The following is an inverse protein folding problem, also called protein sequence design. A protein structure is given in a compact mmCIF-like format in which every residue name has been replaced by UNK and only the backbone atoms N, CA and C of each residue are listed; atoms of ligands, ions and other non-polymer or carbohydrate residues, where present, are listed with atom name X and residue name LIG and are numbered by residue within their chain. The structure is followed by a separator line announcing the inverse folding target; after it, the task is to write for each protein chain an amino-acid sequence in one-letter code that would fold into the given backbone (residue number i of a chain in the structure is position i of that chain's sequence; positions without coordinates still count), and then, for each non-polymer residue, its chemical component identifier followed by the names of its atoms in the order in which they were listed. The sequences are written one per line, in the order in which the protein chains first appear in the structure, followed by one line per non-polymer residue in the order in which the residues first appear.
data_IF_453784456331
#
_entry.id   IF_453784456331
#
_cell.length_a   1.000
_cell.length_b   1.000
_cell.length_c   1.000
_cell.angle_alpha   90.00
_cell.angle_beta   90.00
_cell.angle_gamma   90.00
#
_symmetry.space_group_name_H-M   'P 1'
#
loop_
_entity.id
_entity.type
_entity.pdbx_description
1 polymer ?
#
# COMPACT_ATOMS: atom_id res chain seq x y z
N UNK A 1 -72.54 -11.95 48.72
CA UNK A 1 -71.94 -10.46 49.22
C UNK A 1 -71.03 -11.33 49.99
N UNK A 2 -70.08 -10.96 49.39
CA UNK A 2 -68.53 -11.93 49.06
C UNK A 2 -67.87 -10.94 50.85
N UNK A 3 -67.58 -11.69 51.69
CA UNK A 3 -66.68 -11.93 52.87
C UNK A 3 -65.41 -11.84 51.76
N UNK A 4 -64.34 -11.50 52.98
CA UNK A 4 -63.33 -12.10 53.54
C UNK A 4 -62.16 -10.93 53.77
N UNK A 5 -61.74 -11.59 55.24
CA UNK A 5 -60.98 -10.99 55.83
C UNK A 5 -58.97 -10.68 56.03
N UNK A 6 -58.54 -9.28 56.79
CA UNK A 6 -57.50 -9.60 57.03
C UNK A 6 -56.63 -11.14 57.20
N UNK A 7 -55.65 -10.85 56.50
CA UNK A 7 -54.34 -11.91 56.45
C UNK A 7 -52.86 -11.02 56.74
N UNK A 8 -52.31 -11.31 57.77
CA UNK A 8 -50.90 -11.09 58.14
C UNK A 8 -50.26 -11.72 57.47
N UNK A 9 -49.34 -11.08 56.54
CA UNK A 9 -48.23 -11.93 55.87
C UNK A 9 -47.03 -12.02 56.31
N UNK A 10 -47.06 -13.78 56.46
CA UNK A 10 -45.81 -14.72 57.03
C UNK A 10 -44.36 -13.69 56.60
N UNK A 11 -43.54 -13.47 57.31
CA UNK A 11 -42.14 -13.81 57.11
C UNK A 11 -41.27 -15.29 56.80
N UNK A 12 -41.60 -15.32 55.35
CA UNK A 12 -40.88 -16.40 54.74
C UNK A 12 -39.41 -16.28 54.20
N UNK A 13 -38.66 -17.06 55.37
CA UNK A 13 -37.11 -16.82 55.09
C UNK A 13 -36.68 -18.43 54.91
N UNK A 14 -36.33 -17.98 53.46
CA UNK A 14 -35.38 -19.36 53.38
C UNK A 14 -34.11 -18.56 52.14
N UNK A 15 -32.79 -18.70 52.54
CA UNK A 15 -32.05 -18.98 51.71
C UNK A 15 -31.65 -19.37 50.64
N UNK A 16 -31.69 -19.44 49.59
CA UNK A 16 -30.88 -20.10 48.28
C UNK A 16 -29.78 -18.97 47.90
N UNK A 17 -29.10 -19.99 48.18
CA UNK A 17 -27.45 -19.80 47.54
C UNK A 17 -27.48 -20.11 45.66
N UNK A 18 -28.36 -18.97 45.01
CA UNK A 18 -27.40 -19.62 43.73
C UNK A 18 -26.16 -19.42 42.86
N UNK A 19 -25.58 -20.13 41.92
CA UNK A 19 -24.15 -19.45 41.75
C UNK A 19 -24.67 -18.14 40.88
N UNK A 20 -23.64 -17.36 41.14
CA UNK A 20 -23.03 -16.32 40.12
C UNK A 20 -22.69 -16.89 38.82
N UNK A 21 -23.28 -17.48 37.82
CA UNK A 21 -23.20 -17.26 36.82
C UNK A 21 -21.96 -16.06 36.30
N UNK A 22 -20.60 -16.11 36.22
CA UNK A 22 -20.11 -15.42 35.81
C UNK A 22 -20.05 -15.50 34.25
N UNK A 23 -21.35 -14.48 33.54
CA UNK A 23 -20.55 -14.39 31.99
C UNK A 23 -19.64 -13.84 31.89
N UNK A 24 -18.59 -14.68 31.58
CA UNK A 24 -17.09 -13.93 30.71
C UNK A 24 -17.69 -12.88 29.53
N UNK A 25 -17.95 -12.08 29.39
CA UNK A 25 -17.95 -11.20 28.37
C UNK A 25 -17.15 -11.30 27.66
N UNK A 26 -17.00 -11.84 26.41
CA UNK A 26 -15.76 -12.25 25.50
C UNK A 26 -16.26 -11.01 24.86
N UNK A 27 -15.61 -10.28 25.14
CA UNK A 27 -15.62 -8.58 23.69
C UNK A 27 -15.05 -9.27 22.53
N UNK A 28 -15.78 -9.35 21.65
CA UNK A 28 -15.36 -9.89 20.29
C UNK A 28 -13.84 -9.56 20.18
N UNK A 29 -12.93 -10.12 20.06
CA UNK A 29 -11.20 -9.42 19.35
C UNK A 29 -11.68 -8.95 18.70
N UNK A 30 -11.69 -7.51 18.33
CA UNK A 30 -11.56 -6.33 17.08
C UNK A 30 -10.18 -7.22 16.24
N UNK A 31 -10.55 -7.56 15.39
CA UNK A 31 -9.43 -8.09 14.08
C UNK A 31 -8.85 -6.66 14.00
N UNK A 32 -7.02 -7.00 14.49
CA UNK A 32 -6.64 -5.66 13.81
C UNK A 32 -6.56 -4.91 12.88
N UNK A 33 -7.25 -3.91 12.47
CA UNK A 33 -7.94 -3.22 11.18
C UNK A 33 -6.70 -3.00 10.12
N UNK A 34 -6.47 -3.86 9.09
CA UNK A 34 -5.45 -3.95 7.94
C UNK A 34 -5.43 -2.35 8.00
N UNK A 35 -4.59 -1.47 8.40
CA UNK A 35 -3.92 -0.51 7.82
C UNK A 35 -4.29 -0.70 6.67
N UNK A 36 -4.74 0.84 5.81
CA UNK A 36 -4.83 0.77 4.39
C UNK A 36 -3.36 1.26 3.65
N UNK A 37 -2.79 0.55 3.19
CA UNK A 37 -1.81 0.90 2.49
C UNK A 37 -1.73 3.29 1.98
N UNK A 38 -1.00 3.15 2.23
CA UNK A 38 -0.80 5.07 2.47
C UNK A 38 1.05 5.44 2.01
N UNK A 39 1.13 5.50 0.82
CA UNK A 39 2.34 5.52 0.25
C UNK A 39 2.82 6.84 0.38
N UNK A 40 1.43 8.37 0.19
CA UNK A 40 1.61 9.39 0.49
C UNK A 40 2.74 10.22 -0.03
N UNK A 41 2.26 10.11 -1.58
CA UNK A 41 3.39 11.00 -2.48
C UNK A 41 3.35 12.46 -3.06
N UNK A 42 1.54 12.71 -2.06
CA UNK A 42 1.12 13.68 -2.22
C UNK A 42 0.65 13.92 -3.98
N UNK A 43 0.55 12.82 -4.57
CA UNK A 43 0.03 12.62 -5.82
C UNK A 43 -0.98 11.38 -5.98
N UNK A 44 -2.37 11.53 -6.27
CA UNK A 44 -3.22 11.02 -6.01
C UNK A 44 -3.87 9.70 -7.03
N UNK A 45 -2.86 10.04 -8.09
CA UNK A 45 -3.21 9.34 -8.89
C UNK A 45 -1.37 7.96 -9.11
N UNK A 46 -0.50 8.53 -8.77
CA UNK A 46 1.22 7.30 -8.64
C UNK A 46 0.04 6.62 -7.05
N UNK A 47 -0.36 7.08 -6.09
CA UNK A 47 -0.22 6.49 -4.57
C UNK A 47 -1.46 5.36 -5.00
N UNK A 48 -2.03 5.74 -6.20
CA UNK A 48 -3.26 4.14 -6.59
C UNK A 48 -2.32 3.37 -7.31
N UNK A 49 -1.77 3.94 -8.55
CA UNK A 49 -0.72 3.09 -8.99
C UNK A 49 0.04 1.97 -7.95
N UNK A 50 0.66 2.63 -7.26
CA UNK A 50 1.53 2.08 -5.86
C UNK A 50 0.84 0.75 -4.93
N UNK A 51 -0.73 1.23 -5.08
CA UNK A 51 -1.09 0.24 -3.98
C UNK A 51 -1.63 -1.13 -5.45
N UNK A 52 -1.99 -0.43 -6.24
CA UNK A 52 -2.20 -2.14 -6.85
C UNK A 52 -1.33 -2.71 -7.67
N UNK A 53 0.28 -1.95 -7.59
CA UNK A 53 1.80 -2.43 -7.24
C UNK A 53 1.77 -3.93 -6.63
N UNK A 54 1.29 -2.62 -5.53
CA UNK A 54 1.19 -4.06 -3.73
C UNK A 54 0.50 -5.33 -4.55
N UNK A 55 -0.88 -4.95 -5.04
CA UNK A 55 -1.69 -6.28 -5.55
C UNK A 55 -0.77 -7.00 -6.65
N UNK A 56 -0.58 -6.32 -7.88
CA UNK A 56 0.19 -7.04 -8.75
C UNK A 56 1.45 -7.84 -7.92
N UNK A 57 2.43 -7.06 -7.25
CA UNK A 57 3.72 -8.12 -6.83
C UNK A 57 3.38 -9.41 -6.02
N UNK A 58 2.29 -9.12 -5.29
CA UNK A 58 1.65 -10.37 -4.29
C UNK A 58 1.08 -11.36 -4.58
N UNK A 59 0.94 -11.15 -6.37
CA UNK A 59 0.56 -12.33 -7.49
C UNK A 59 1.64 -12.91 -7.42
N UNK A 60 2.62 -12.01 -8.52
CA UNK A 60 3.80 -12.39 -9.11
C UNK A 60 5.14 -11.06 -8.79
N UNK A 61 5.36 -12.13 -7.90
CA UNK A 61 6.91 -11.72 -7.05
C UNK A 61 7.90 -11.41 -8.29
N UNK A 62 8.33 -12.66 -8.92
CA UNK A 62 9.46 -12.54 -9.80
C UNK A 62 9.54 -11.77 -10.71
N UNK A 63 8.22 -11.78 -11.70
CA UNK A 63 7.94 -10.45 -12.23
C UNK A 63 8.23 -8.94 -12.02
N UNK A 64 7.88 -9.12 -10.67
CA UNK A 64 7.88 -7.54 -10.09
C UNK A 64 9.41 -7.25 -9.52
N UNK A 65 10.48 -8.14 -9.48
CA UNK A 65 11.72 -7.74 -8.89
C UNK A 65 12.32 -8.17 -10.37
N UNK A 66 11.96 -8.67 -11.15
CA UNK A 66 12.60 -8.28 -12.77
C UNK A 66 12.30 -6.97 -13.62
N UNK A 67 11.68 -6.64 -13.17
CA UNK A 67 11.06 -4.88 -13.84
C UNK A 67 11.94 -4.06 -13.39
N UNK A 68 11.77 -4.43 -11.74
CA UNK A 68 12.43 -3.26 -10.97
C UNK A 68 14.63 -3.41 -11.13
N UNK A 69 14.70 -4.66 -11.86
CA UNK A 69 16.13 -4.91 -12.05
C UNK A 69 16.72 -4.45 -13.25
N UNK A 70 15.52 -4.54 -14.75
CA UNK A 70 15.97 -4.55 -15.85
C UNK A 70 15.69 -3.00 -15.64
N UNK A 71 14.80 -2.19 -15.40
CA UNK A 71 14.31 -0.66 -15.59
C UNK A 71 14.57 0.40 -14.57
N UNK A 72 14.71 -0.13 -13.05
CA UNK A 72 15.50 1.00 -12.27
C UNK A 72 16.53 0.85 -11.56
N UNK A 73 17.39 -0.67 -12.51
CA UNK A 73 18.77 -0.60 -11.47
C UNK A 73 19.11 -1.65 -10.40
N UNK A 74 17.62 -1.92 -10.27
CA UNK A 74 17.83 -2.57 -8.37
C UNK A 74 18.31 -3.98 -8.62
N UNK A 75 19.19 -4.33 -7.63
CA UNK A 75 19.76 -5.89 -7.50
C UNK A 75 18.51 -6.65 -7.39
N UNK A 76 18.29 -7.56 -7.78
CA UNK A 76 17.25 -8.74 -7.71
C UNK A 76 17.53 -9.19 -6.09
N UNK A 77 18.73 -9.40 -5.76
CA UNK A 77 18.48 -10.49 -4.58
C UNK A 77 18.41 -9.23 -2.96
N UNK A 78 18.95 -7.35 -3.56
CA UNK A 78 18.48 -6.74 -2.59
C UNK A 78 16.74 -6.51 -2.57
N UNK A 79 16.41 -6.14 -3.84
CA UNK A 79 14.92 -6.17 -3.81
C UNK A 79 14.36 -7.55 -2.89
N UNK A 80 15.06 -8.44 -3.22
CA UNK A 80 13.66 -9.80 -2.19
C UNK A 80 14.26 -10.03 -1.26
N UNK A 81 15.22 -9.09 -0.40
CA UNK A 81 15.35 -8.99 0.84
C UNK A 81 14.86 -7.74 1.75
N UNK A 82 14.58 -7.00 1.17
CA UNK A 82 13.47 -5.66 1.13
C UNK A 82 11.99 -6.32 1.46
N UNK A 83 11.87 -7.17 0.39
CA UNK A 83 10.33 -7.54 0.53
C UNK A 83 10.13 -8.59 1.70
N UNK A 84 11.14 -9.88 1.69
CA UNK A 84 10.93 -10.75 2.88
C UNK A 84 11.78 -10.46 3.77
N UNK A 85 12.67 -9.94 3.92
CA UNK A 85 13.19 -9.74 5.65
C UNK A 85 13.00 -8.82 6.03
N UNK A 86 12.34 -7.55 5.91
CA UNK A 86 12.80 -5.99 6.05
C UNK A 86 11.40 -5.36 6.00
N UNK A 87 9.73 -6.41 5.59
CA UNK A 87 8.89 -6.31 5.70
C UNK A 87 8.42 -4.79 4.57
N UNK A 88 9.05 -4.57 3.58
CA UNK A 88 8.68 -3.51 2.98
C UNK A 88 7.65 -3.81 2.14
N UNK A 89 7.16 -2.90 1.47
CA UNK A 89 5.67 -3.15 0.97
C UNK A 89 6.09 -3.17 -0.35
N UNK A 90 5.61 -3.70 -1.94
CA UNK A 90 6.20 -3.62 -3.20
C UNK A 90 6.16 -2.05 -3.94
N UNK A 91 4.94 -1.79 -3.61
CA UNK A 91 5.02 0.01 -3.81
C UNK A 91 6.06 0.96 -3.23
N UNK A 92 6.41 0.49 -2.11
CA UNK A 92 7.55 1.53 -1.49
C UNK A 92 8.61 0.88 -2.09
N UNK A 93 9.36 -0.44 -2.25
CA UNK A 93 10.12 -0.66 -3.53
C UNK A 93 10.45 -0.11 -4.33
N UNK A 94 9.05 -0.33 -5.08
CA UNK A 94 8.61 0.33 -6.56
C UNK A 94 9.48 2.21 -6.34
N UNK A 95 8.52 2.75 -5.95
CA UNK A 95 8.85 3.63 -5.94
C UNK A 95 10.32 4.19 -5.30
N UNK A 96 11.01 3.77 -4.31
CA UNK A 96 12.18 4.16 -4.11
C UNK A 96 13.28 3.99 -5.09
N UNK A 97 13.21 2.89 -6.13
CA UNK A 97 13.73 2.46 -7.27
C UNK A 97 14.18 3.01 -8.39
N UNK A 98 12.42 3.45 -9.08
CA UNK A 98 12.07 4.18 -9.69
C UNK A 98 12.11 5.53 -9.87
N UNK A 99 12.21 6.10 -8.34
CA UNK A 99 12.91 7.47 -7.75
C UNK A 99 14.22 7.73 -8.20
N UNK A 100 14.64 7.03 -7.20
CA UNK A 100 16.36 6.98 -7.58
C UNK A 100 16.72 6.63 -9.26
N UNK A 101 16.41 6.14 -10.17
CA UNK A 101 16.55 5.66 -11.46
C UNK A 101 16.76 7.35 -12.17
N UNK A 102 15.00 7.92 -11.71
CA UNK A 102 14.46 9.19 -12.67
C UNK A 102 15.66 10.27 -12.02
N UNK A 103 16.10 10.20 -10.83
CA UNK A 103 16.80 11.14 -10.34
C UNK A 103 18.41 10.99 -10.26
N UNK A 104 19.21 9.78 -10.63
CA UNK A 104 20.22 9.63 -11.15
C UNK A 104 20.75 9.29 -9.28
N UNK A 105 20.04 8.68 -8.73
CA UNK A 105 20.33 8.67 -7.30
C UNK A 105 20.62 6.61 -7.05
N UNK A 106 21.04 6.25 -6.38
CA UNK A 106 21.03 4.54 -5.77
C UNK A 106 19.55 4.16 -5.27
N UNK A 107 18.88 3.19 -5.41
CA UNK A 107 17.91 2.81 -5.11
C UNK A 107 17.65 2.52 -3.35
N UNK A 108 19.21 1.63 -3.03
CA UNK A 108 19.38 2.10 -1.81
C UNK A 108 19.76 3.29 -0.74
N UNK A 109 19.82 4.62 -1.36
CA UNK A 109 19.50 5.46 -1.43
C UNK A 109 18.06 6.30 -0.55
N UNK A 110 17.61 5.96 -1.46
CA UNK A 110 15.98 6.14 -1.80
C UNK A 110 15.37 5.24 -0.32
N UNK A 111 15.54 4.10 0.09
CA UNK A 111 15.19 2.86 1.02
C UNK A 111 15.87 3.65 2.17
N UNK A 112 17.04 3.99 2.39
CA UNK A 112 17.62 4.45 3.24
C UNK A 112 16.77 5.45 3.79
N UNK A 113 17.00 6.59 3.17
CA UNK A 113 16.11 7.76 3.08
C UNK A 113 14.66 7.81 4.16
N UNK A 114 14.26 6.92 3.40
CA UNK A 114 12.22 6.65 3.80
C UNK A 114 12.15 5.53 4.93
N UNK A 115 13.10 4.56 5.24
CA UNK A 115 13.91 3.93 6.60
C UNK A 115 14.17 4.70 7.40
N UNK A 116 14.85 6.18 7.53
CA UNK A 116 15.13 6.84 8.46
C UNK A 116 13.66 7.92 9.13
N UNK A 117 12.34 7.59 8.38
CA UNK A 117 11.40 8.34 8.51
C UNK A 117 9.92 7.55 8.43
N UNK A 118 10.21 6.69 9.45
CA UNK A 118 9.03 5.56 8.96
C UNK A 118 7.90 5.91 9.57
N UNK A 119 7.41 6.68 9.90
CA UNK A 119 5.97 7.29 9.91
C UNK A 119 5.74 8.52 8.67
N UNK A 120 6.42 8.90 8.22
CA UNK A 120 6.48 9.98 7.37
C UNK A 120 6.15 9.56 5.68
N UNK A 121 5.02 9.80 4.90
CA UNK A 121 5.08 9.72 3.56
C UNK A 121 6.03 9.51 2.57
N UNK A 122 6.19 9.17 1.34
CA UNK A 122 7.30 9.72 0.66
C UNK A 122 7.51 11.37 0.18
N UNK A 123 6.09 11.76 -0.02
CA UNK A 123 6.47 13.91 0.10
C UNK A 123 7.17 14.12 1.29
N UNK A 124 7.35 13.75 2.20
CA UNK A 124 8.07 14.14 3.47
C UNK A 124 9.70 13.73 3.32
N UNK A 125 9.78 12.35 2.31
CA UNK A 125 11.09 12.16 2.15
C UNK A 125 11.56 12.49 1.37
N UNK A 126 10.73 13.00 0.23
CA UNK A 126 11.43 13.64 -0.99
C UNK A 126 11.68 15.40 -0.71
N UNK A 127 10.65 16.18 0.25
CA UNK A 127 10.69 16.86 0.35
C UNK A 127 11.99 17.89 1.56
N UNK A 128 12.44 16.42 1.78
CA UNK A 128 14.14 16.13 2.89
C UNK A 128 15.48 15.95 1.83
N UNK A 129 15.03 15.78 0.47
CA UNK A 129 16.11 15.79 -0.40
C UNK A 129 16.38 16.76 -1.09
N UNK A 130 18.15 17.05 -1.30
CA UNK A 130 18.54 18.19 -1.98
C UNK A 130 19.03 17.37 -3.71
N UNK A 131 19.36 17.93 -4.64
CA UNK A 131 18.01 19.35 -5.11
C UNK A 131 16.91 18.55 -4.61
N UNK A 132 15.40 19.64 -4.46
CA UNK A 132 14.30 18.94 -4.16
C UNK A 132 13.57 18.22 -5.68
N UNK A 133 12.95 17.45 -5.44
CA UNK A 133 11.88 17.39 -6.81
C UNK A 133 11.61 18.26 -7.82
N UNK A 134 11.77 17.94 -9.14
CA UNK A 134 11.34 18.34 -10.13
C UNK A 134 9.58 17.92 -10.44
N UNK A 135 9.37 18.92 -11.50
CA UNK A 135 7.93 18.47 -12.12
C UNK A 135 8.79 17.46 -13.56
N UNK A 136 10.08 17.58 -13.72
CA UNK A 136 10.31 16.56 -15.04
C UNK A 136 10.37 14.75 -14.99
N UNK A 137 10.86 15.31 -12.91
CA UNK A 137 11.22 13.62 -12.43
C UNK A 137 9.70 13.21 -11.90
N UNK A 138 8.75 13.47 -11.70
CA UNK A 138 7.19 13.43 -11.82
C UNK A 138 6.57 13.11 -12.93
N UNK A 139 6.84 13.47 -13.49
CA UNK A 139 6.65 12.94 -15.32
C UNK A 139 6.98 11.78 -15.66
N UNK A 140 8.67 11.69 -15.77
CA UNK A 140 9.36 10.43 -15.78
C UNK A 140 8.96 8.94 -14.91
N UNK A 141 8.82 9.80 -13.60
CA UNK A 141 7.98 8.15 -12.74
C UNK A 141 6.51 7.67 -13.17
N UNK A 142 5.97 8.96 -13.28
CA UNK A 142 4.48 8.41 -14.06
C UNK A 142 4.68 8.11 -15.31
N UNK A 143 5.57 7.81 -16.46
CA UNK A 143 6.05 7.36 -17.59
C UNK A 143 6.30 5.85 -17.17
N UNK A 144 6.61 5.79 -16.10
CA UNK A 144 7.84 4.49 -16.28
C UNK A 144 6.54 3.64 -15.54
N UNK A 145 5.89 4.44 -14.42
CA UNK A 145 4.22 3.59 -13.86
C UNK A 145 3.65 2.44 -15.27
N UNK A 146 3.42 3.82 -16.09
CA UNK A 146 2.71 3.28 -17.25
C UNK A 146 3.51 1.91 -18.39
N UNK A 147 4.48 2.21 -18.38
CA UNK A 147 5.76 1.32 -18.96
C UNK A 147 5.58 0.10 -18.53
N UNK A 148 5.79 -0.38 -16.99
CA UNK A 148 5.92 -1.03 -16.11
C UNK A 148 4.46 -2.01 -15.96
N UNK A 149 3.45 -1.46 -16.48
CA UNK A 149 2.22 -2.04 -16.85
C UNK A 149 1.99 -2.17 -18.04
N UNK A 150 2.93 -1.68 -19.32
CA UNK A 150 2.36 -2.07 -20.70
C UNK A 150 3.37 -3.10 -20.77
N UNK A 151 4.37 -3.75 -19.89
CA UNK A 151 5.13 -5.03 -19.73
C UNK A 151 4.67 -5.96 -19.07
N UNK A 152 3.60 -4.95 -17.98
CA UNK A 152 2.52 -7.04 -16.99
C UNK A 152 1.88 -6.86 -17.62
N UNK A 153 1.32 -6.34 -19.09
CA UNK A 153 0.12 -6.62 -19.49
C UNK A 153 -0.93 -6.13 -18.41
N UNK A 154 -0.77 -5.16 -17.68
CA UNK A 154 -2.06 -5.21 -16.83
C UNK A 154 -2.64 -3.77 -17.16
N UNK A 155 -4.36 -3.85 -17.13
CA UNK A 155 -4.78 -2.74 -17.58
C UNK A 155 -4.65 -1.41 -16.90
N UNK A 156 -4.35 -0.01 -17.28
CA UNK A 156 -4.29 0.85 -16.59
C UNK A 156 -5.02 2.37 -16.99
N UNK A 157 -5.45 3.02 -16.18
CA UNK A 157 -6.33 4.17 -16.60
C UNK A 157 -5.90 5.12 -16.36
N UNK A 158 -5.24 5.88 -17.35
CA UNK A 158 -4.05 7.10 -17.89
C UNK A 158 -5.20 8.17 -17.27
N UNK A 159 -4.53 9.59 -16.81
CA UNK A 159 -5.75 10.44 -16.71
C UNK A 159 -5.51 11.36 -17.97
N UNK A 160 -6.32 12.71 -18.13
CA UNK A 160 -6.24 12.93 -19.56
C UNK A 160 -4.55 13.71 -19.85
N UNK A 161 -3.78 14.13 -19.05
CA UNK A 161 -2.63 14.76 -19.54
C UNK A 161 -1.82 13.32 -19.69
N UNK A 162 -1.46 12.30 -19.27
CA UNK A 162 -0.81 11.14 -19.63
C UNK A 162 -1.59 10.80 -20.69
N UNK A 163 -2.51 10.23 -20.77
CA UNK A 163 -3.40 9.90 -22.67
C UNK A 163 -2.51 10.84 -23.91
N UNK A 164 -2.73 11.82 -23.37
CA UNK A 164 -2.16 12.87 -24.93
C UNK A 164 -0.62 12.81 -24.77
N UNK A 165 -0.35 12.35 -23.69
CA UNK A 165 1.34 12.16 -23.66
C UNK A 165 1.89 10.82 -24.64
N UNK A 166 1.05 9.87 -23.71
CA UNK A 166 1.52 8.23 -24.39
C UNK A 166 0.77 8.08 -24.90
N UNK A 167 -0.44 8.04 -25.72
CA UNK A 167 -1.56 7.84 -26.43
C UNK A 167 -2.25 6.40 -25.68
N UNK A 168 -3.07 5.82 -26.27
CA UNK A 168 -3.66 4.44 -26.00
C UNK A 168 -2.25 3.35 -26.18
N UNK A 169 -2.81 2.18 -25.63
CA UNK A 169 -2.26 1.24 -25.72
C UNK A 169 -1.54 0.30 -26.73
N UNK A 170 -2.79 0.69 -27.64
CA UNK A 170 -1.97 0.12 -29.42
C UNK A 170 -1.03 0.86 -29.67
N UNK A 171 -1.27 2.20 -29.51
CA UNK A 171 0.15 3.32 -30.17
C UNK A 171 1.28 3.42 -28.95
N UNK A 172 1.67 3.29 -27.90
CA UNK A 172 2.39 2.66 -26.92
C UNK A 172 3.23 0.99 -27.54
N UNK A 173 2.63 0.44 -27.45
CA UNK A 173 3.35 -1.02 -28.19
C UNK A 173 3.91 -0.88 -29.35
N UNK A 174 2.87 -0.21 -30.11
CA UNK A 174 3.57 0.45 -31.99
C UNK A 174 4.99 1.33 -31.37
N UNK A 175 5.16 2.30 -30.42
CA UNK A 175 6.08 2.58 -30.40
C UNK A 175 7.12 1.88 -29.53
N UNK A 176 7.15 0.93 -28.85
CA UNK A 176 8.18 0.16 -28.30
C UNK A 176 8.81 -1.14 -29.86
N UNK A 177 8.10 -1.62 -30.24
CA UNK A 177 8.56 -2.21 -31.51
C UNK A 177 9.13 -1.65 -32.05
N UNK A 178 9.68 0.21 -32.17
CA UNK A 178 10.18 0.96 -32.82
C UNK A 178 11.67 0.94 -32.52
N UNK A 179 11.71 0.98 -31.58
CA UNK A 179 13.10 1.61 -30.62
C UNK A 179 13.55 0.23 -30.22
N UNK A 180 12.99 -0.60 -30.75
CA UNK A 180 13.82 -1.98 -30.76
C UNK A 180 14.41 -2.48 -32.26
N UNK A 181 14.26 -1.92 -32.77
CA UNK A 181 14.68 -2.11 -34.23
C UNK A 181 16.12 -1.22 -34.55
#
# INVERSE_FOLDING_TARGET
MAQWPVHCALLLGLLTAAPFAAQAQQSPATAPAVAEYMAGTGDAWVDRQLADINAYAARYPEAFIDELSRYAGARPAYVEALLRNHGWKPGDVYFACFWAQVTGTSCRTLVRARSDMPDAGWKAVLDSLQPPPDNLHWRALRHAIVASYDHWDRPITLDALLKRQLGDRAQRDAAARRTDR
#
